data_IF_856391221861
#
_entry.id   IF_856391221861
#
_cell.length_a   1.000
_cell.length_b   1.000
_cell.length_c   1.000
_cell.angle_alpha   90.00
_cell.angle_beta   90.00
_cell.angle_gamma   90.00
#
_symmetry.space_group_name_H-M   'P 1'
#
loop_
_entity.id
_entity.type
_entity.pdbx_description
1 polymer ?
#
# COMPACT_ATOMS: atom_id res chain seq x y z
N UNK A 1 -94.21 22.77 -6.45
CA UNK A 1 -93.67 22.49 -7.58
C UNK A 1 -92.68 20.99 -7.41
N UNK A 2 -92.50 20.05 -7.42
CA UNK A 2 -93.68 18.85 -7.87
C UNK A 2 -92.29 18.87 -8.99
N UNK A 3 -90.99 17.69 -9.11
CA UNK A 3 -91.77 16.51 -10.07
C UNK A 3 -91.44 15.01 -9.71
N UNK A 4 -92.42 13.84 -9.41
CA UNK A 4 -91.72 12.51 -9.44
C UNK A 4 -91.37 11.85 -10.52
N UNK A 5 -90.63 10.96 -10.81
CA UNK A 5 -90.69 9.78 -11.61
C UNK A 5 -89.49 8.75 -11.33
N UNK A 6 -89.94 7.88 -10.56
CA UNK A 6 -91.26 6.53 -10.85
C UNK A 6 -89.86 5.50 -11.11
N UNK A 7 -90.06 4.18 -10.38
CA UNK A 7 -89.23 2.94 -10.90
C UNK A 7 -90.19 2.22 -11.67
N UNK A 8 -89.18 1.40 -12.60
CA UNK A 8 -89.85 0.02 -12.08
C UNK A 8 -88.29 -0.96 -12.36
N UNK A 9 -87.78 -1.85 -11.55
CA UNK A 9 -89.06 -3.34 -10.89
C UNK A 9 -89.08 -4.48 -12.02
N UNK A 10 -88.21 -4.78 -11.68
CA UNK A 10 -88.68 -6.70 -12.56
C UNK A 10 -87.49 -7.56 -11.41
N UNK A 11 -88.03 -8.39 -11.03
CA UNK A 11 -87.39 -9.98 -10.29
C UNK A 11 -87.33 -10.85 -11.27
N UNK A 12 -86.33 -11.49 -11.37
CA UNK A 12 -86.08 -13.26 -11.45
C UNK A 12 -84.66 -13.72 -10.81
N UNK A 13 -85.16 -14.21 -9.43
CA UNK A 13 -85.48 -15.54 -9.42
C UNK A 13 -84.32 -16.65 -9.40
N UNK A 14 -83.12 -16.84 -8.81
CA UNK A 14 -83.44 -17.95 -7.90
C UNK A 14 -83.45 -19.51 -9.16
N UNK A 15 -81.96 -20.15 -8.82
CA UNK A 15 -82.45 -21.75 -8.49
C UNK A 15 -80.95 -21.89 -7.60
N UNK A 16 -81.07 -22.46 -6.59
CA UNK A 16 -80.22 -23.77 -6.18
C UNK A 16 -79.44 -24.65 -6.60
N UNK A 17 -78.25 -25.45 -6.75
CA UNK A 17 -78.28 -26.76 -6.66
C UNK A 17 -77.00 -26.42 -5.06
N UNK A 18 -77.64 -27.16 -4.02
CA UNK A 18 -77.34 -27.67 -2.84
C UNK A 18 -77.19 -29.05 -2.88
N UNK A 19 -76.02 -29.92 -3.59
CA UNK A 19 -76.17 -31.26 -3.01
C UNK A 19 -74.49 -31.67 -1.64
N UNK A 20 -75.22 -31.80 -0.93
CA UNK A 20 -74.55 -32.55 0.22
C UNK A 20 -74.42 -34.02 -0.20
N UNK A 21 -73.53 -34.13 -0.44
CA UNK A 21 -73.18 -35.83 0.53
C UNK A 21 -71.85 -36.18 0.99
N UNK A 22 -71.80 -36.31 2.72
CA UNK A 22 -71.68 -37.16 3.31
C UNK A 22 -69.97 -37.25 3.33
N UNK A 23 -69.69 -37.05 4.89
CA UNK A 23 -68.66 -37.04 5.33
C UNK A 23 -68.51 -38.70 5.60
N UNK A 24 -66.92 -39.01 6.45
CA UNK A 24 -66.86 -39.20 7.64
C UNK A 24 -65.86 -38.64 8.19
N UNK A 25 -66.39 -38.14 9.67
CA UNK A 25 -65.58 -38.23 10.61
C UNK A 25 -64.35 -37.79 10.88
N UNK A 26 -63.51 -37.05 11.61
CA UNK A 26 -62.68 -37.02 12.46
C UNK A 26 -61.31 -38.17 12.74
N UNK A 27 -60.56 -38.15 11.84
CA UNK A 27 -59.30 -38.20 12.68
C UNK A 27 -58.74 -37.13 12.80
N UNK A 28 -59.06 -37.01 14.70
CA UNK A 28 -57.82 -35.88 15.01
C UNK A 28 -56.58 -36.25 14.83
N UNK A 29 -56.15 -35.82 13.74
CA UNK A 29 -54.42 -35.35 13.62
C UNK A 29 -53.95 -35.44 15.21
N UNK A 30 -53.36 -36.33 15.88
CA UNK A 30 -52.55 -36.06 17.10
C UNK A 30 -51.80 -35.14 16.81
N UNK A 31 -51.15 -34.00 17.57
CA UNK A 31 -50.19 -33.25 17.68
C UNK A 31 -49.15 -34.16 17.12
N UNK A 32 -48.32 -33.79 15.70
CA UNK A 32 -46.98 -34.54 15.55
C UNK A 32 -46.44 -34.63 16.63
N UNK A 33 -46.23 -36.00 16.79
CA UNK A 33 -45.39 -35.94 17.98
C UNK A 33 -43.99 -34.25 18.03
N UNK A 34 -44.06 -33.59 18.63
CA UNK A 34 -43.71 -32.91 19.06
C UNK A 34 -42.04 -33.43 19.61
N UNK A 35 -41.58 -33.62 18.90
CA UNK A 35 -39.98 -34.39 19.29
C UNK A 35 -39.17 -33.20 19.69
N UNK A 36 -38.92 -33.70 20.85
CA UNK A 36 -38.18 -32.87 22.06
C UNK A 36 -36.75 -32.18 21.15
N UNK A 37 -36.54 -31.16 20.27
CA UNK A 37 -35.10 -31.19 20.23
C UNK A 37 -34.39 -31.04 21.75
N UNK A 38 -33.79 -31.37 21.88
CA UNK A 38 -32.92 -31.15 23.52
C UNK A 38 -32.19 -29.87 22.85
N UNK A 39 -32.02 -28.70 24.17
CA UNK A 39 -31.20 -27.22 23.55
C UNK A 39 -29.52 -27.64 23.54
N UNK A 40 -29.05 -28.59 22.95
CA UNK A 40 -27.60 -28.92 22.20
C UNK A 40 -27.31 -28.86 21.27
N UNK A 41 -26.05 -29.06 20.93
CA UNK A 41 -26.24 -28.82 19.30
C UNK A 41 -25.76 -30.34 18.67
N UNK A 42 -25.83 -31.33 19.77
CA UNK A 42 -25.75 -32.54 18.96
C UNK A 42 -27.52 -33.04 19.01
N UNK A 43 -28.30 -32.37 19.56
CA UNK A 43 -29.69 -32.07 19.48
C UNK A 43 -30.19 -31.61 18.01
N UNK A 44 -29.32 -30.67 17.69
CA UNK A 44 -29.23 -30.03 16.57
C UNK A 44 -28.62 -31.02 15.01
N UNK A 45 -27.66 -31.67 15.26
CA UNK A 45 -26.71 -32.18 14.60
C UNK A 45 -27.65 -33.86 14.56
N UNK A 46 -28.42 -34.40 15.25
CA UNK A 46 -29.14 -35.67 15.68
C UNK A 46 -29.89 -36.50 14.59
N UNK A 47 -30.70 -37.36 14.96
CA UNK A 47 -31.64 -37.71 14.04
C UNK A 47 -32.37 -37.32 13.14
N UNK A 48 -32.79 -36.26 13.89
CA UNK A 48 -34.07 -35.39 13.59
C UNK A 48 -33.91 -34.09 13.03
N UNK A 49 -34.05 -34.15 11.89
CA UNK A 49 -33.98 -32.61 11.22
C UNK A 49 -34.96 -31.34 11.75
N UNK A 50 -33.89 -30.62 12.44
CA UNK A 50 -34.58 -29.92 13.09
C UNK A 50 -34.57 -28.41 12.14
N UNK A 51 -35.24 -27.47 12.31
CA UNK A 51 -35.07 -26.33 11.60
C UNK A 51 -34.20 -25.12 12.04
N UNK A 52 -33.43 -23.97 12.01
CA UNK A 52 -32.36 -23.54 12.68
C UNK A 52 -33.83 -22.82 13.92
N UNK A 53 -35.09 -22.24 13.20
CA UNK A 53 -35.60 -21.39 13.97
C UNK A 53 -36.61 -22.23 15.12
N UNK A 54 -36.55 -23.81 14.69
CA UNK A 54 -37.14 -24.59 16.50
C UNK A 54 -35.85 -24.69 17.08
N UNK A 55 -34.98 -24.73 16.44
CA UNK A 55 -33.91 -24.99 17.49
C UNK A 55 -33.49 -23.49 18.49
N UNK A 56 -33.62 -23.05 17.23
CA UNK A 56 -33.45 -21.35 18.35
C UNK A 56 -34.41 -20.85 19.40
N UNK A 57 -35.92 -21.50 19.01
CA UNK A 57 -36.48 -21.37 19.85
C UNK A 57 -36.11 -22.29 21.10
N UNK A 58 -36.34 -23.20 20.85
CA UNK A 58 -35.56 -24.49 22.52
C UNK A 58 -34.27 -23.42 22.90
N UNK A 59 -33.58 -23.09 22.63
CA UNK A 59 -32.22 -22.62 23.23
C UNK A 59 -32.60 -21.18 24.26
N UNK A 60 -33.98 -20.29 23.63
CA UNK A 60 -34.47 -19.30 24.03
C UNK A 60 -34.97 -19.72 25.17
N UNK A 61 -35.73 -20.48 24.75
CA UNK A 61 -36.79 -21.39 26.00
C UNK A 61 -35.91 -21.86 27.06
N UNK A 62 -34.81 -22.47 26.62
CA UNK A 62 -33.88 -23.24 28.13
C UNK A 62 -33.01 -22.03 28.55
N UNK A 63 -33.02 -20.98 27.97
CA UNK A 63 -31.51 -19.59 28.34
C UNK A 63 -30.64 -20.45 28.33
N UNK A 64 -29.99 -21.04 27.07
CA UNK A 64 -28.91 -21.39 26.97
C UNK A 64 -27.81 -20.20 26.71
N UNK A 65 -26.83 -20.16 27.14
CA UNK A 65 -25.71 -18.92 27.11
C UNK A 65 -24.62 -19.50 26.77
N UNK A 66 -24.29 -20.74 26.80
CA UNK A 66 -23.10 -20.94 25.75
C UNK A 66 -23.02 -22.78 25.86
N UNK A 67 -22.37 -23.38 24.79
CA UNK A 67 -22.90 -25.10 24.48
C UNK A 67 -21.21 -25.31 25.51
N UNK A 68 -21.72 -26.34 25.99
CA UNK A 68 -20.17 -27.25 26.72
C UNK A 68 -19.29 -27.45 25.92
N UNK A 69 -17.69 -27.90 26.04
CA UNK A 69 -16.98 -28.54 25.08
C UNK A 69 -16.86 -29.98 24.95
N UNK A 70 -17.66 -30.75 25.56
CA UNK A 70 -18.16 -32.24 25.10
C UNK A 70 -19.26 -32.40 24.26
N UNK A 71 -20.30 -31.30 24.30
CA UNK A 71 -21.41 -31.19 23.02
C UNK A 71 -20.94 -30.58 22.05
N UNK A 72 -20.13 -29.40 21.88
CA UNK A 72 -19.57 -28.91 20.63
C UNK A 72 -18.25 -30.38 20.30
N UNK A 73 -17.59 -31.18 20.67
CA UNK A 73 -16.74 -32.19 20.38
C UNK A 73 -17.80 -33.46 19.34
N UNK A 74 -18.64 -33.82 20.02
CA UNK A 74 -19.92 -34.62 19.56
C UNK A 74 -20.67 -34.16 18.77
N UNK A 75 -20.48 -32.79 18.85
CA UNK A 75 -21.39 -32.33 17.62
C UNK A 75 -20.76 -32.19 16.42
N UNK A 76 -19.40 -32.09 16.17
CA UNK A 76 -18.30 -32.58 15.15
C UNK A 76 -18.29 -33.62 15.05
N UNK A 77 -18.40 -34.60 15.29
CA UNK A 77 -18.38 -35.49 15.04
C UNK A 77 -19.85 -36.10 14.16
N UNK A 78 -20.69 -35.40 14.96
CA UNK A 78 -22.26 -35.60 14.29
C UNK A 78 -22.62 -35.03 13.03
N UNK A 79 -22.13 -33.93 12.70
CA UNK A 79 -21.86 -33.28 11.60
C UNK A 79 -20.95 -34.11 10.44
N UNK A 80 -19.78 -34.97 10.34
CA UNK A 80 -19.28 -35.76 9.98
C UNK A 80 -20.05 -37.00 9.39
N UNK A 81 -20.96 -37.22 9.73
CA UNK A 81 -21.44 -38.52 9.48
C UNK A 81 -22.93 -38.12 9.10
N UNK A 82 -24.06 -37.19 9.79
CA UNK A 82 -25.13 -36.68 9.70
C UNK A 82 -25.22 -35.66 9.11
N UNK A 83 -24.47 -34.64 8.33
CA UNK A 83 -24.27 -33.67 7.70
C UNK A 83 -23.16 -33.76 6.66
N UNK A 84 -23.28 -34.88 6.11
CA UNK A 84 -22.07 -34.99 4.89
C UNK A 84 -22.09 -33.49 3.69
N UNK A 85 -23.36 -33.20 3.68
CA UNK A 85 -23.52 -31.78 2.81
C UNK A 85 -23.53 -30.61 3.27
N UNK A 86 -23.29 -30.58 4.37
CA UNK A 86 -22.85 -29.63 4.69
C UNK A 86 -24.18 -28.13 5.07
N UNK A 87 -25.46 -29.23 4.98
CA UNK A 87 -26.66 -28.54 4.34
C UNK A 87 -27.30 -27.79 6.43
N UNK A 88 -27.35 -28.62 7.26
CA UNK A 88 -27.56 -28.13 8.32
C UNK A 88 -26.47 -27.36 9.55
N UNK A 89 -25.55 -26.92 9.04
CA UNK A 89 -24.26 -26.11 9.26
C UNK A 89 -24.79 -25.29 8.54
N UNK A 90 -24.81 -25.01 7.13
CA UNK A 90 -25.19 -24.07 6.29
C UNK A 90 -26.28 -23.22 7.05
N UNK A 91 -27.64 -24.38 7.25
CA UNK A 91 -28.34 -23.22 7.19
C UNK A 91 -28.98 -23.25 8.68
N UNK A 92 -27.84 -22.73 9.91
CA UNK A 92 -27.30 -22.09 10.61
C UNK A 92 -26.62 -21.04 10.30
N UNK A 93 -25.70 -20.69 10.23
CA UNK A 93 -24.46 -19.98 9.04
C UNK A 93 -25.43 -18.69 8.22
N UNK A 94 -26.73 -18.75 7.58
CA UNK A 94 -27.53 -18.64 6.71
C UNK A 94 -28.32 -17.44 7.66
N UNK A 95 -28.61 -17.69 9.12
CA UNK A 95 -29.12 -16.54 9.72
C UNK A 95 -28.68 -15.26 10.25
N UNK A 96 -30.03 -14.44 9.59
CA UNK A 96 -29.66 -13.05 10.24
C UNK A 96 -29.14 -12.27 11.10
N UNK A 97 -29.26 -13.09 12.10
CA UNK A 97 -29.30 -12.79 13.53
C UNK A 97 -29.23 -14.77 14.52
N UNK A 98 -28.11 -15.20 14.45
CA UNK A 98 -28.46 -16.18 15.22
C UNK A 98 -28.24 -16.03 16.94
N UNK A 99 -29.05 -16.77 17.86
CA UNK A 99 -28.82 -16.23 18.89
C UNK A 99 -26.70 -16.90 19.87
N UNK A 100 -26.55 -15.59 20.72
CA UNK A 100 -25.39 -15.56 20.78
C UNK A 100 -24.24 -16.91 21.02
N UNK A 101 -25.14 -17.92 21.82
CA UNK A 101 -24.00 -19.21 21.63
C UNK A 101 -23.89 -19.90 20.54
N UNK A 102 -24.67 -19.71 19.75
CA UNK A 102 -24.80 -20.25 17.98
C UNK A 102 -23.86 -19.33 17.31
N UNK A 103 -24.06 -17.91 17.57
CA UNK A 103 -23.00 -17.07 16.97
C UNK A 103 -21.63 -17.15 16.82
N UNK A 104 -20.93 -17.52 18.69
CA UNK A 104 -19.84 -18.22 19.45
C UNK A 104 -19.38 -19.46 19.12
N UNK A 105 -19.87 -19.92 18.40
CA UNK A 105 -19.62 -21.19 18.47
C UNK A 105 -19.55 -21.33 16.96
N UNK A 106 -20.09 -21.29 15.94
CA UNK A 106 -20.49 -21.72 14.60
C UNK A 106 -19.02 -21.26 13.81
N UNK A 107 -18.68 -19.82 14.43
CA UNK A 107 -17.32 -20.07 13.27
C UNK A 107 -16.71 -20.79 13.64
N UNK A 108 -15.93 -21.38 14.90
CA UNK A 108 -15.15 -22.61 14.77
C UNK A 108 -15.23 -24.09 14.01
N UNK A 109 -16.65 -23.95 14.26
CA UNK A 109 -17.23 -25.27 13.68
C UNK A 109 -17.40 -24.91 12.03
N UNK A 110 -17.36 -23.57 11.25
CA UNK A 110 -17.02 -23.87 10.05
C UNK A 110 -15.95 -23.98 9.61
N UNK A 111 -14.85 -23.46 10.37
CA UNK A 111 -13.78 -23.41 9.93
C UNK A 111 -12.95 -24.87 10.35
N UNK A 112 -12.98 -25.71 11.34
CA UNK A 112 -12.90 -26.96 11.56
C UNK A 112 -13.61 -27.92 10.05
N UNK A 113 -14.72 -27.80 9.87
CA UNK A 113 -15.62 -28.55 8.23
C UNK A 113 -14.94 -28.01 7.21
N UNK A 114 -14.52 -26.94 7.19
CA UNK A 114 -13.61 -25.86 5.78
C UNK A 114 -12.12 -27.06 5.80
N UNK A 115 -11.45 -27.21 6.71
CA UNK A 115 -10.04 -27.52 7.10
C UNK A 115 -10.36 -29.33 6.61
N UNK A 116 -11.21 -30.18 7.10
CA UNK A 116 -11.81 -31.16 7.09
C UNK A 116 -11.72 -31.67 5.37
N UNK A 117 -12.30 -30.92 4.88
CA UNK A 117 -13.43 -31.17 3.75
C UNK A 117 -12.27 -30.73 2.20
N UNK A 118 -11.53 -29.32 2.54
CA UNK A 118 -10.74 -28.86 1.32
C UNK A 118 -9.37 -29.38 1.85
N UNK A 119 -8.84 -29.94 3.45
CA UNK A 119 -7.50 -29.98 3.05
C UNK A 119 -6.41 -28.73 3.39
N UNK A 120 -5.72 -29.29 2.23
CA UNK A 120 -4.09 -28.16 1.85
C UNK A 120 -5.35 -26.91 1.06
N UNK A 121 -6.38 -26.75 0.63
CA UNK A 121 -6.90 -26.13 -0.48
C UNK A 121 -7.21 -24.62 0.41
N UNK A 122 -7.46 -24.97 1.58
CA UNK A 122 -7.81 -23.87 2.83
C UNK A 122 -7.32 -23.41 3.82
N UNK A 123 -5.99 -22.64 3.86
CA UNK A 123 -5.07 -22.33 4.63
C UNK A 123 -5.77 -20.91 5.67
N UNK A 124 -6.21 -21.12 6.73
CA UNK A 124 -6.99 -19.97 7.57
C UNK A 124 -5.76 -19.17 7.54
N UNK A 125 -4.31 -19.62 8.01
CA UNK A 125 -3.38 -18.28 8.27
C UNK A 125 -2.79 -17.46 7.29
N UNK A 126 -3.38 -18.10 5.77
CA UNK A 126 -3.04 -16.59 4.89
C UNK A 126 -3.48 -15.87 4.77
N UNK A 127 -2.35 -14.82 4.94
CA UNK A 127 -2.34 -13.20 4.78
C UNK A 127 -3.46 -13.08 3.79
N UNK A 128 -3.56 -13.79 2.48
CA UNK A 128 -4.48 -13.18 1.44
C UNK A 128 -5.77 -13.91 1.59
N UNK A 129 -6.89 -13.15 2.06
CA UNK A 129 -8.46 -13.91 1.87
C UNK A 129 -8.63 -14.17 0.40
N UNK A 130 -8.04 -13.21 -0.36
CA UNK A 130 -8.70 -13.83 -1.98
C UNK A 130 -7.54 -15.32 -2.55
N UNK A 131 -6.83 -15.28 -1.93
CA UNK A 131 -5.85 -16.32 -2.27
C UNK A 131 -6.59 -17.69 -2.03
N UNK A 132 -6.87 -17.25 -0.57
CA UNK A 132 -7.22 -18.57 -0.12
C UNK A 132 -8.94 -19.09 -0.66
N UNK A 133 -9.59 -18.16 -1.20
CA UNK A 133 -11.21 -18.03 -2.21
C UNK A 133 -10.64 -18.33 -3.27
N UNK A 134 -9.61 -18.50 -4.15
CA UNK A 134 -9.17 -18.86 -5.39
C UNK A 134 -8.85 -20.48 -5.10
N UNK A 135 -8.53 -20.71 -4.07
CA UNK A 135 -7.42 -22.08 -3.80
C UNK A 135 -9.03 -22.96 -3.61
N UNK A 136 -9.67 -22.38 -2.63
CA UNK A 136 -10.91 -23.01 -2.36
C UNK A 136 -11.93 -23.42 -3.47
N UNK A 137 -12.07 -22.50 -4.47
CA UNK A 137 -12.49 -22.78 -6.06
C UNK A 137 -12.28 -23.62 -6.58
N UNK A 138 -11.20 -23.70 -6.89
CA UNK A 138 -10.59 -24.76 -7.52
C UNK A 138 -10.91 -25.80 -6.95
N UNK A 139 -10.48 -26.06 -5.70
CA UNK A 139 -10.73 -27.66 -5.03
C UNK A 139 -12.21 -27.69 -5.26
N UNK A 140 -13.21 -26.91 -5.10
CA UNK A 140 -14.77 -27.62 -5.47
C UNK A 140 -14.98 -27.34 -6.87
N UNK A 141 -14.23 -26.63 -7.93
CA UNK A 141 -14.86 -26.89 -9.22
C UNK A 141 -15.35 -27.96 -10.43
N UNK A 142 -14.79 -29.16 -10.12
CA UNK A 142 -15.37 -30.40 -10.26
C UNK A 142 -16.40 -30.35 -9.55
N UNK A 143 -16.87 -30.46 -8.19
CA UNK A 143 -18.17 -30.49 -7.31
C UNK A 143 -18.87 -29.90 -8.27
N UNK A 144 -18.73 -28.88 -7.99
CA UNK A 144 -19.91 -27.68 -8.77
C UNK A 144 -20.59 -27.53 -10.46
N UNK A 145 -19.35 -28.53 -10.95
CA UNK A 145 -19.89 -29.14 -12.43
C UNK A 145 -20.23 -30.58 -12.30
N UNK A 146 -20.75 -30.97 -11.28
CA UNK A 146 -20.80 -32.44 -11.56
C UNK A 146 -22.43 -32.67 -11.95
N UNK A 147 -22.53 -33.77 -12.27
CA UNK A 147 -24.01 -34.17 -12.52
C UNK A 147 -24.44 -34.72 -11.43
N UNK A 148 -23.76 -35.26 -10.64
CA UNK A 148 -24.71 -36.08 -9.41
C UNK A 148 -25.17 -34.77 -8.52
N UNK A 149 -25.94 -34.62 -7.88
CA UNK A 149 -26.90 -33.55 -7.38
C UNK A 149 -26.30 -33.67 -5.50
N UNK A 150 -25.95 -34.46 -5.90
CA UNK A 150 -25.01 -34.73 -4.08
C UNK A 150 -23.64 -33.91 -4.05
N UNK A 151 -22.97 -34.41 -4.65
CA UNK A 151 -21.69 -33.96 -4.94
C UNK A 151 -21.81 -32.11 -5.39
N UNK A 152 -22.68 -31.56 -6.19
CA UNK A 152 -22.71 -30.52 -6.51
C UNK A 152 -23.45 -29.87 -4.75
N UNK A 153 -24.20 -30.40 -4.74
CA UNK A 153 -25.03 -29.57 -3.16
C UNK A 153 -24.23 -29.60 -2.34
N UNK A 154 -23.53 -30.56 -2.07
CA UNK A 154 -21.91 -30.57 -1.24
C UNK A 154 -21.08 -29.27 -1.57
N UNK A 155 -20.83 -29.31 -2.43
CA UNK A 155 -19.88 -28.37 -3.38
C UNK A 155 -20.27 -26.84 -3.01
N UNK A 156 -21.56 -26.65 -3.66
CA UNK A 156 -22.21 -25.53 -3.07
C UNK A 156 -22.20 -24.92 -1.37
N UNK A 157 -22.73 -26.34 -0.77
CA UNK A 157 -22.96 -25.59 0.52
C UNK A 157 -21.33 -25.10 1.03
N UNK A 158 -20.47 -25.83 0.85
CA UNK A 158 -19.05 -25.65 1.30
C UNK A 158 -18.69 -24.42 0.97
N UNK A 159 -18.65 -24.07 -0.53
CA UNK A 159 -18.70 -22.50 -1.12
C UNK A 159 -19.40 -21.88 -0.33
N UNK A 160 -20.32 -21.61 0.29
CA UNK A 160 -21.53 -21.00 0.53
C UNK A 160 -20.59 -20.76 2.06
N UNK A 161 -20.57 -21.85 3.14
CA UNK A 161 -20.08 -21.36 4.00
C UNK A 161 -18.40 -21.03 4.51
N UNK A 162 -17.36 -21.19 2.79
CA UNK A 162 -15.98 -20.53 3.05
C UNK A 162 -16.34 -19.39 2.40
N UNK A 163 -17.56 -18.78 1.98
CA UNK A 163 -17.79 -17.15 1.31
C UNK A 163 -18.04 -16.68 2.81
N UNK A 164 -18.99 -17.09 3.32
CA UNK A 164 -19.56 -16.42 4.84
C UNK A 164 -18.05 -16.21 5.50
N UNK A 165 -17.42 -17.50 6.10
CA UNK A 165 -16.30 -17.21 6.57
C UNK A 165 -15.28 -16.55 6.55
N UNK A 166 -15.21 -15.87 4.96
CA UNK A 166 -14.04 -15.76 4.67
C UNK A 166 -14.52 -14.37 4.57
N UNK A 167 -15.81 -13.41 4.47
CA UNK A 167 -15.75 -11.91 3.97
C UNK A 167 -15.86 -12.28 5.61
N UNK A 168 -16.79 -12.71 7.10
CA UNK A 168 -16.85 -12.05 8.49
C UNK A 168 -15.95 -12.35 8.94
N UNK A 169 -14.80 -13.29 8.94
CA UNK A 169 -13.49 -13.74 9.56
C UNK A 169 -11.92 -12.80 9.46
N UNK A 170 -11.99 -12.69 7.68
CA UNK A 170 -11.10 -12.57 6.70
C UNK A 170 -11.58 -11.53 6.41
N UNK A 171 -12.71 -10.66 6.42
CA UNK A 171 -12.55 -9.14 5.63
C UNK A 171 -13.00 -9.15 3.98
N UNK A 172 -12.89 -10.78 3.86
CA UNK A 172 -13.08 -10.40 2.01
C UNK A 172 -13.99 -9.79 1.33
N UNK A 173 -13.55 -8.78 0.20
CA UNK A 173 -14.48 -7.90 -0.44
C UNK A 173 -15.68 -9.06 -1.19
N UNK A 174 -16.73 -8.77 -0.70
CA UNK A 174 -18.17 -9.15 -1.17
C UNK A 174 -17.84 -9.13 -3.08
N UNK A 175 -17.16 -8.22 -3.48
CA UNK A 175 -16.75 -7.74 -4.87
C UNK A 175 -15.62 -9.14 -5.21
N UNK A 176 -14.99 -9.16 -4.72
CA UNK A 176 -13.62 -9.87 -4.65
C UNK A 176 -14.54 -11.57 -5.09
N UNK A 177 -15.49 -11.77 -4.29
CA UNK A 177 -16.21 -13.18 -4.23
C UNK A 177 -17.06 -13.12 -6.16
N UNK A 178 -17.49 -11.97 -6.14
CA UNK A 178 -18.80 -11.61 -7.33
C UNK A 178 -17.72 -11.66 -8.50
N UNK A 179 -16.49 -11.70 -8.59
CA UNK A 179 -15.07 -11.50 -9.45
C UNK A 179 -14.87 -12.73 -9.85
N UNK A 180 -14.88 -13.52 -8.80
CA UNK A 180 -14.14 -14.76 -9.09
C UNK A 180 -15.30 -16.16 -9.36
N UNK A 181 -16.77 -15.76 -8.98
CA UNK A 181 -17.38 -16.53 -9.00
C UNK A 181 -18.27 -16.93 -10.71
N UNK A 182 -17.90 -16.09 -11.78
CA UNK A 182 -18.42 -16.17 -13.16
C UNK A 182 -18.02 -17.49 -13.64
N UNK A 183 -16.58 -17.16 -13.85
CA UNK A 183 -16.01 -18.52 -14.55
C UNK A 183 -16.13 -19.71 -13.92
N UNK A 184 -16.50 -19.74 -12.76
CA UNK A 184 -16.76 -21.40 -12.46
C UNK A 184 -18.47 -21.64 -12.57
N UNK A 185 -19.10 -20.67 -12.62
CA UNK A 185 -20.81 -20.43 -12.66
C UNK A 185 -21.32 -20.57 -13.87
N UNK A 186 -20.13 -19.98 -14.76
CA UNK A 186 -21.16 -20.07 -16.20
C UNK A 186 -19.79 -20.72 -17.34
N UNK A 187 -20.32 -20.53 -18.31
CA UNK A 187 -19.65 -21.10 -19.60
C UNK A 187 -19.02 -19.88 -20.06
N UNK A 188 -19.71 -18.85 -20.23
CA UNK A 188 -19.03 -17.79 -20.94
C UNK A 188 -19.39 -16.86 -20.18
N UNK A 189 -19.05 -15.10 -20.53
CA UNK A 189 -19.98 -14.04 -19.89
C UNK A 189 -21.29 -13.62 -20.74
N UNK A 190 -21.50 -13.90 -21.55
CA UNK A 190 -22.47 -13.86 -22.86
C UNK A 190 -23.42 -14.60 -22.03
N UNK A 191 -23.53 -15.69 -21.26
CA UNK A 191 -24.40 -16.36 -20.47
C UNK A 191 -24.78 -15.85 -19.45
N UNK A 192 -23.43 -15.40 -18.38
CA UNK A 192 -23.49 -14.36 -17.09
C UNK A 192 -24.49 -13.35 -17.65
N UNK A 193 -24.68 -12.80 -18.48
CA UNK A 193 -25.07 -11.24 -19.11
C UNK A 193 -26.43 -11.39 -19.22
N UNK A 194 -26.91 -12.42 -19.67
CA UNK A 194 -28.00 -12.63 -20.05
C UNK A 194 -29.08 -12.97 -18.92
N UNK A 195 -28.30 -13.80 -18.11
CA UNK A 195 -28.57 -14.31 -16.84
C UNK A 195 -29.04 -13.04 -16.27
N UNK A 196 -27.88 -11.90 -15.87
CA UNK A 196 -28.66 -10.41 -14.81
C UNK A 196 -29.24 -10.37 -15.82
N UNK A 197 -29.76 -9.99 -17.14
CA UNK A 197 -30.81 -9.09 -17.69
C UNK A 197 -32.62 -10.05 -17.69
N UNK A 198 -31.99 -10.86 -17.47
CA UNK A 198 -33.42 -11.91 -17.31
C UNK A 198 -34.25 -11.65 -16.37
N UNK A 199 -32.91 -11.95 -14.98
CA UNK A 199 -33.26 -11.48 -13.47
C UNK A 199 -33.68 -10.20 -13.32
N UNK A 200 -33.43 -9.30 -14.10
CA UNK A 200 -34.08 -7.44 -14.34
C UNK A 200 -35.27 -7.48 -15.08
N UNK A 201 -35.45 -8.48 -16.49
CA UNK A 201 -36.13 -7.88 -17.45
C UNK A 201 -37.78 -8.61 -16.98
N UNK A 202 -37.27 -10.06 -16.44
CA UNK A 202 -38.57 -10.91 -16.16
C UNK A 202 -38.62 -11.93 -14.54
N UNK A 203 -37.50 -11.61 -14.19
CA UNK A 203 -37.16 -11.83 -12.69
C UNK A 203 -38.48 -12.14 -11.38
N UNK A 204 -38.53 -12.36 -10.85
CA UNK A 204 -39.69 -12.28 -9.72
C UNK A 204 -38.85 -10.90 -8.73
N UNK A 205 -39.45 -10.79 -8.07
CA UNK A 205 -39.42 -9.25 -7.34
C UNK A 205 -38.15 -9.22 -6.51
N UNK A 206 -38.31 -10.20 -5.77
CA UNK A 206 -36.97 -11.15 -5.14
C UNK A 206 -35.18 -10.67 -6.24
N UNK A 207 -35.57 -11.34 -7.13
CA UNK A 207 -34.72 -11.45 -8.15
C UNK A 207 -34.21 -10.03 -8.51
N UNK A 208 -35.16 -9.22 -9.01
CA UNK A 208 -35.10 -7.85 -9.52
C UNK A 208 -34.64 -6.97 -8.39
N UNK A 209 -34.96 -6.96 -7.03
CA UNK A 209 -34.00 -6.54 -6.22
C UNK A 209 -32.52 -7.15 -5.56
N UNK A 210 -32.08 -8.06 -6.13
CA UNK A 210 -30.89 -8.83 -6.23
C UNK A 210 -30.00 -8.25 -6.86
N UNK A 211 -30.38 -8.25 -8.10
CA UNK A 211 -29.86 -7.55 -9.45
C UNK A 211 -29.74 -6.00 -9.29
N UNK A 212 -30.57 -5.72 -8.95
CA UNK A 212 -30.87 -3.92 -8.45
C UNK A 212 -29.66 -3.59 -7.23
N UNK A 213 -29.56 -4.51 -6.54
CA UNK A 213 -28.55 -4.28 -5.62
C UNK A 213 -26.78 -4.36 -5.64
N UNK A 214 -26.70 -5.94 -6.57
CA UNK A 214 -25.73 -5.76 -7.22
C UNK A 214 -25.21 -4.85 -7.77
N UNK A 215 -26.14 -4.15 -9.03
CA UNK A 215 -25.67 -3.22 -9.91
C UNK A 215 -25.53 -2.33 -9.36
N UNK A 216 -25.90 -1.77 -8.24
CA UNK A 216 -25.38 -0.56 -7.67
C UNK A 216 -24.51 -0.45 -6.47
N UNK A 217 -24.06 -1.91 -6.37
CA UNK A 217 -22.49 -2.15 -5.99
C UNK A 217 -21.47 -2.30 -6.66
N UNK A 218 -21.71 -2.26 -8.24
CA UNK A 218 -20.64 -2.63 -9.05
C UNK A 218 -20.61 -0.54 -9.52
N UNK A 219 -21.62 -0.37 -9.93
CA UNK A 219 -22.03 1.28 -9.95
C UNK A 219 -20.37 2.21 -8.94
N UNK A 220 -20.90 1.81 -8.29
CA UNK A 220 -20.11 2.17 -6.66
C UNK A 220 -18.85 2.24 -6.88
N UNK A 221 -18.54 0.56 -7.00
CA UNK A 221 -16.90 0.06 -7.39
C UNK A 221 -16.40 1.02 -8.43
N UNK A 222 -16.94 1.09 -9.63
CA UNK A 222 -16.42 1.74 -11.09
C UNK A 222 -16.13 3.33 -10.16
N UNK A 223 -16.83 3.99 -9.77
CA UNK A 223 -16.80 5.02 -9.30
C UNK A 223 -16.00 4.75 -8.79
N UNK A 224 -15.54 4.41 -7.38
CA UNK A 224 -14.16 4.47 -6.87
C UNK A 224 -12.95 4.06 -7.41
N UNK A 225 -12.64 3.75 -8.21
CA UNK A 225 -12.01 3.21 -9.18
C UNK A 225 -11.58 4.24 -10.39
N UNK A 226 -12.59 4.97 -10.80
CA UNK A 226 -12.48 6.15 -11.60
C UNK A 226 -11.89 7.44 -10.59
N UNK A 227 -12.72 7.79 -9.19
CA UNK A 227 -11.81 8.33 -8.37
C UNK A 227 -10.02 8.22 -7.81
N UNK A 228 -10.16 6.98 -7.76
CA UNK A 228 -8.58 6.43 -7.61
C UNK A 228 -7.96 6.57 -8.89
N UNK A 229 -7.95 6.32 -9.91
CA UNK A 229 -7.45 6.49 -11.28
C UNK A 229 -6.94 8.21 -11.69
N UNK A 230 -8.04 9.15 -11.32
CA UNK A 230 -7.75 10.59 -11.22
C UNK A 230 -7.05 10.78 -9.93
N UNK A 231 -7.01 10.36 -8.67
CA UNK A 231 -6.43 10.70 -7.52
C UNK A 231 -4.47 10.50 -8.24
N UNK A 232 -4.64 9.01 -9.20
CA UNK A 232 -3.15 8.49 -9.73
C UNK A 232 -2.93 9.38 -10.58
N UNK A 233 -3.39 10.15 -11.67
CA UNK A 233 -3.21 11.25 -12.93
C UNK A 233 -2.48 12.32 -12.25
N UNK A 234 -3.07 12.77 -11.22
CA UNK A 234 -2.93 14.06 -10.59
C UNK A 234 -2.00 13.45 -9.57
N UNK A 235 -1.84 12.92 -8.59
CA UNK A 235 -0.14 12.76 -8.24
C UNK A 235 1.13 12.53 -9.13
N UNK A 236 0.94 11.79 -10.30
CA UNK A 236 1.71 11.62 -11.67
C UNK A 236 2.10 12.71 -12.28
N UNK A 237 1.25 13.57 -11.87
CA UNK A 237 1.77 14.68 -12.92
C UNK A 237 2.26 15.87 -11.97
N UNK A 238 1.94 16.06 -10.47
CA UNK A 238 2.85 16.30 -9.70
C UNK A 238 4.30 15.94 -9.27
N UNK A 239 4.28 14.43 -9.19
CA UNK A 239 5.85 14.21 -9.43
C UNK A 239 6.61 14.82 -10.80
N UNK A 240 5.56 14.79 -12.00
CA UNK A 240 6.20 15.31 -13.26
C UNK A 240 7.05 16.69 -12.72
N UNK A 241 6.16 17.49 -12.61
CA UNK A 241 6.68 18.95 -12.40
C UNK A 241 7.76 18.86 -11.04
N UNK A 242 7.56 18.28 -9.97
CA UNK A 242 8.64 18.17 -9.17
C UNK A 242 10.06 17.82 -9.66
N UNK A 243 9.75 16.79 -11.02
CA UNK A 243 10.63 16.25 -11.45
C UNK A 243 11.76 17.35 -12.12
N UNK A 244 11.17 17.98 -13.32
CA UNK A 244 11.13 19.52 -14.09
C UNK A 244 11.96 20.12 -13.19
N UNK A 245 11.45 20.55 -11.85
CA UNK A 245 12.01 21.83 -11.46
C UNK A 245 13.27 21.06 -10.87
N UNK A 246 13.38 19.74 -10.27
CA UNK A 246 14.74 19.12 -9.89
C UNK A 246 15.43 19.69 -10.72
N UNK A 247 15.14 18.83 -12.36
CA UNK A 247 16.18 19.26 -13.32
C UNK A 247 16.60 20.21 -13.77
N UNK A 248 15.89 21.55 -13.52
CA UNK A 248 16.13 22.80 -14.00
C UNK A 248 16.89 23.16 -13.39
N UNK A 249 16.72 23.04 -11.24
CA UNK A 249 17.81 22.98 -10.37
C UNK A 249 18.73 22.51 -10.56
N UNK A 250 19.07 21.05 -11.10
CA UNK A 250 20.43 20.42 -11.69
C UNK A 250 21.52 21.53 -12.52
N UNK A 251 20.59 21.71 -13.35
CA UNK A 251 21.39 22.44 -14.49
C UNK A 251 21.39 23.74 -14.33
N UNK A 252 20.88 24.27 -13.28
CA UNK A 252 20.89 25.90 -13.02
C UNK A 252 22.22 26.13 -12.40
N UNK A 253 22.61 24.62 -11.02
CA UNK A 253 24.12 24.26 -10.07
C UNK A 253 24.69 23.94 -11.14
N UNK A 254 24.75 23.23 -12.54
CA UNK A 254 25.61 22.68 -13.26
C UNK A 254 26.35 23.53 -13.76
N UNK A 255 25.55 24.86 -14.69
CA UNK A 255 26.34 26.28 -15.29
C UNK A 255 26.65 26.79 -14.26
N UNK A 256 26.25 27.28 -12.87
CA UNK A 256 26.91 27.80 -11.27
C UNK A 256 28.26 26.70 -11.11
N UNK A 257 28.41 26.05 -11.27
CA UNK A 257 29.37 25.53 -10.70
C UNK A 257 30.58 25.13 -12.26
N UNK A 258 30.46 25.44 -13.39
CA UNK A 258 31.50 25.75 -14.60
C UNK A 258 31.78 26.97 -14.53
N UNK A 259 30.70 28.23 -13.83
CA UNK A 259 31.45 29.32 -14.03
C UNK A 259 31.82 29.69 -12.97
N UNK A 260 32.22 28.93 -11.50
CA UNK A 260 32.90 28.86 -10.98
C UNK A 260 34.20 28.18 -11.02
N UNK A 261 34.22 27.12 -12.10
CA UNK A 261 35.49 26.70 -11.98
C UNK A 261 36.48 27.42 -13.08
N UNK A 262 35.46 28.00 -14.19
CA UNK A 262 36.15 29.03 -14.61
C UNK A 262 37.04 30.30 -13.94
N UNK A 263 36.24 31.11 -13.52
CA UNK A 263 36.56 31.68 -12.83
C UNK A 263 37.74 31.62 -11.60
N UNK A 264 37.67 30.18 -10.88
CA UNK A 264 38.90 29.70 -10.36
C UNK A 264 40.13 29.71 -11.21
N UNK A 265 40.09 28.68 -12.10
CA UNK A 265 40.90 29.13 -13.05
C UNK A 265 41.86 30.31 -13.72
N UNK A 266 40.95 31.49 -14.30
CA UNK A 266 41.30 32.79 -14.20
C UNK A 266 42.09 33.17 -13.17
N UNK A 267 41.68 32.92 -12.11
CA UNK A 267 42.59 33.66 -10.64
C UNK A 267 44.28 33.06 -10.50
N UNK A 268 43.82 31.57 -10.56
CA UNK A 268 45.09 31.06 -10.63
C UNK A 268 45.86 31.03 -11.82
N UNK A 269 45.74 31.49 -12.80
CA UNK A 269 46.10 31.98 -13.67
C UNK A 269 46.85 33.45 -13.47
N UNK A 270 45.99 34.54 -13.04
CA UNK A 270 46.65 35.68 -12.76
C UNK A 270 47.56 35.80 -11.20
N UNK A 271 47.31 34.99 -10.50
CA UNK A 271 48.24 34.35 -9.71
C UNK A 271 49.91 34.02 -9.85
N UNK A 272 49.51 33.01 -10.49
CA UNK A 272 50.76 32.82 -11.24
C UNK A 272 51.62 33.45 -12.29
N UNK A 273 50.93 34.53 -12.27
CA UNK A 273 51.23 35.73 -13.16
C UNK A 273 51.87 36.62 -12.05
N UNK A 274 51.26 36.69 -10.82
CA UNK A 274 51.92 37.88 -10.21
C UNK A 274 52.87 36.92 -9.44
N UNK A 275 53.08 36.02 -9.20
CA UNK A 275 54.07 35.34 -8.51
C UNK A 275 55.75 35.17 -9.42
N UNK A 276 55.62 35.15 -10.54
CA UNK A 276 56.31 34.76 -11.77
C UNK A 276 56.98 36.56 -11.59
N UNK A 277 56.30 37.83 -11.72
CA UNK A 277 56.65 39.17 -11.60
C UNK A 277 57.39 39.49 -10.39
N UNK A 278 57.09 38.89 -9.30
CA UNK A 278 57.75 39.30 -8.00
C UNK A 278 58.98 38.30 -8.08
N UNK A 279 58.99 37.19 -8.35
CA UNK A 279 60.75 36.44 -8.37
C UNK A 279 61.36 37.26 -9.40
N UNK A 280 60.71 37.93 -10.37
CA UNK A 280 61.75 38.49 -11.61
C UNK A 280 62.13 39.62 -10.58
N UNK A 281 61.33 40.68 -10.07
CA UNK A 281 61.25 41.90 -9.32
C UNK A 281 62.32 41.43 -8.16
N UNK A 282 62.43 40.34 -7.33
CA UNK A 282 63.08 39.60 -6.57
C UNK A 282 64.49 39.70 -7.32
N UNK A 283 64.77 39.19 -8.07
CA UNK A 283 66.02 38.70 -9.03
C UNK A 283 66.63 40.00 -9.17
N UNK A 284 66.20 41.21 -9.84
CA UNK A 284 66.41 42.17 -10.23
C UNK A 284 67.04 43.42 -8.76
N UNK A 285 65.99 43.08 -7.80
CA UNK A 285 66.53 43.59 -6.40
C UNK A 285 67.59 43.43 -6.02
N UNK A 286 67.82 41.86 -5.82
CA UNK A 286 69.09 41.08 -5.71
C UNK A 286 70.40 41.30 -6.17
N UNK A 287 70.40 41.76 -7.76
CA UNK A 287 71.31 42.10 -8.79
C UNK A 287 72.07 43.06 -8.24
N UNK A 288 70.99 44.22 -8.16
CA UNK A 288 71.07 45.47 -7.84
C UNK A 288 71.62 45.57 -6.41
N UNK A 289 71.49 45.09 -5.60
CA UNK A 289 71.88 45.03 -4.37
C UNK A 289 73.77 44.67 -4.11
N UNK A 290 73.83 43.25 -5.05
CA UNK A 290 74.95 42.56 -5.40
C UNK A 290 75.97 43.68 -6.00
N UNK A 291 75.67 44.48 -6.96
CA UNK A 291 76.07 45.68 -7.90
C UNK A 291 76.78 46.53 -6.66
N UNK A 292 75.67 46.98 -6.57
CA UNK A 292 75.63 47.94 -5.22
C UNK A 292 76.72 47.72 -3.87
N UNK A 293 76.89 46.66 -3.47
CA UNK A 293 77.81 46.09 -2.32
C UNK A 293 79.09 45.58 -3.43
N UNK A 294 79.32 45.35 -4.69
CA UNK A 294 80.33 45.57 -5.22
C UNK A 294 81.16 46.67 -5.52
N UNK A 295 80.07 47.41 -6.21
CA UNK A 295 80.93 49.11 -6.46
C UNK A 295 81.13 49.76 -5.10
N UNK A 296 80.58 49.76 -3.96
CA UNK A 296 81.34 49.81 -2.50
C UNK A 296 82.42 48.86 -2.30
N UNK A 297 82.75 47.66 -2.19
CA UNK A 297 83.45 46.65 -2.13
C UNK A 297 85.25 47.07 -2.40
N UNK A 298 84.75 47.63 -4.06
CA UNK A 298 86.12 48.55 -4.72
C UNK A 298 86.08 49.76 -4.41
N UNK A 299 84.91 50.83 -4.29
CA UNK A 299 85.60 51.97 -3.34
C UNK A 299 86.36 51.86 -2.25
N UNK A 300 85.71 51.10 -1.39
CA UNK A 300 86.46 50.77 0.12
C UNK A 300 87.93 49.83 0.02
N UNK A 301 87.83 48.95 -0.86
CA UNK A 301 89.06 48.32 -0.62
C UNK A 301 90.12 48.85 -1.73
N UNK A 302 89.74 48.93 -3.04
CA UNK A 302 90.61 49.13 -4.07
C UNK A 302 91.50 50.49 -4.25
N UNK A 303 90.31 51.39 -3.86
CA UNK A 303 90.38 53.08 -4.10
C UNK A 303 91.09 53.65 -2.66
N UNK A 304 90.16 53.57 -1.65
CA UNK A 304 90.54 54.29 -0.32
C UNK A 304 91.82 53.60 0.45
N UNK A 305 91.36 52.17 0.28
CA UNK A 305 92.42 51.55 1.34
C UNK A 305 94.06 51.19 0.46
N UNK A 306 94.34 51.55 -0.13
CA UNK A 306 95.79 51.93 -1.03
C UNK A 306 96.09 53.19 -0.11
N UNK A 307 95.30 54.11 -0.32
CA UNK A 307 95.70 55.69 0.05
C UNK A 307 95.82 55.48 1.50
N UNK A 308 95.42 55.22 2.17
CA UNK A 308 94.77 55.19 3.88
C UNK A 308 96.45 53.92 4.39
N UNK A 309 96.52 53.18 3.70
CA UNK A 309 97.73 52.46 4.22
C UNK A 309 98.97 53.17 3.85
N UNK A 310 98.96 53.79 2.42
CA UNK A 310 99.98 54.54 1.81
C UNK A 310 100.41 55.56 3.19
N UNK A 311 99.40 56.08 3.77
CA UNK A 311 99.14 57.02 5.04
C UNK A 311 100.13 57.01 6.09
N UNK A 312 99.59 55.44 6.48
CA UNK A 312 100.11 54.71 7.56
C UNK A 312 101.43 54.55 7.39
N UNK A 313 101.88 54.28 6.66
CA UNK A 313 102.78 53.68 6.20
C UNK A 313 104.21 54.62 6.37
N UNK A 314 103.64 56.18 6.03
CA UNK A 314 104.45 57.37 5.91
C UNK A 314 104.73 57.51 6.83
N UNK A 315 103.47 57.25 7.93
CA UNK A 315 103.89 57.91 9.50
C UNK A 315 104.76 57.34 10.01
N UNK A 316 104.84 55.77 10.01
CA UNK A 316 105.70 54.92 10.44
C UNK A 316 106.94 54.47 10.20
N UNK A 317 107.30 55.14 8.76
CA UNK A 317 109.22 54.84 8.66
C UNK A 317 109.82 56.26 9.01
N UNK A 318 110.85 56.08 9.59
CA UNK A 318 111.67 56.75 10.44
C UNK A 318 112.96 57.24 8.66
N UNK A 319 112.93 58.86 9.01
CA UNK A 319 112.33 59.74 9.79
C UNK A 319 110.17 59.84 8.88
N UNK A 320 109.95 59.89 9.94
CA UNK A 320 108.78 60.18 9.68
C UNK A 320 108.29 61.30 8.77
N UNK A 321 107.55 60.96 7.55
CA UNK A 321 106.83 61.81 6.37
C UNK A 321 105.23 62.35 6.67
N UNK A 322 105.22 63.34 7.48
CA UNK A 322 103.55 63.71 7.66
C UNK A 322 102.94 64.70 6.31
N UNK A 323 103.80 65.25 5.52
CA UNK A 323 103.51 66.03 4.10
C UNK A 323 102.91 64.58 3.62
N UNK A 324 102.99 63.64 3.11
CA UNK A 324 102.89 62.80 2.48
C UNK A 324 101.89 62.50 2.69
N UNK A 325 101.81 61.78 3.96
CA UNK A 325 100.41 61.13 4.46
C UNK A 325 99.26 62.09 4.47
N UNK A 326 99.32 63.33 4.89
CA UNK A 326 98.57 64.79 4.57
C UNK A 326 98.16 64.76 3.19
N UNK A 327 98.89 64.52 2.10
CA UNK A 327 98.22 64.48 0.39
C UNK A 327 97.41 63.35 0.39
N UNK A 328 98.06 62.27 0.83
CA UNK A 328 96.98 61.07 0.65
C UNK A 328 95.85 60.85 1.46
N UNK A 329 95.86 61.36 2.50
CA UNK A 329 94.59 61.71 3.25
C UNK A 329 93.22 62.43 2.51
N UNK A 330 94.18 63.68 1.49
CA UNK A 330 93.51 64.54 0.92
C UNK A 330 92.88 63.89 -0.18
N UNK A 331 93.59 63.27 -1.23
CA UNK A 331 93.41 62.24 -2.21
C UNK A 331 92.22 61.16 -1.79
N UNK A 332 92.06 61.01 -0.69
CA UNK A 332 91.10 59.63 -0.01
C UNK A 332 89.88 60.45 -0.10
N UNK A 333 90.12 61.55 0.75
CA UNK A 333 88.59 62.70 0.54
C UNK A 333 88.37 63.00 -1.08
N UNK A 334 89.10 63.08 -1.73
CA UNK A 334 88.71 63.23 -2.95
C UNK A 334 87.81 62.49 -3.59
N UNK A 335 88.05 61.08 -3.61
CA UNK A 335 87.71 60.06 -4.29
C UNK A 335 86.56 59.82 -3.22
N UNK A 336 86.35 60.50 -1.76
CA UNK A 336 85.00 60.24 -0.96
C UNK A 336 83.97 61.30 -1.76
N UNK A 337 84.48 62.61 -2.16
CA UNK A 337 83.31 63.34 -2.95
C UNK A 337 83.03 63.18 -4.44
N UNK A 338 83.92 62.90 -5.40
CA UNK A 338 83.80 62.05 -6.54
C UNK A 338 82.42 60.98 -6.56
N UNK A 339 83.01 59.81 -5.49
CA UNK A 339 81.88 58.74 -4.95
C UNK A 339 80.23 59.53 -4.96
N UNK A 340 79.86 60.99 -4.76
CA UNK A 340 78.65 61.12 -3.91
C UNK A 340 77.62 61.49 -5.00
N UNK A 341 78.54 61.69 -6.27
CA UNK A 341 77.78 62.57 -7.15
C UNK A 341 77.34 61.09 -8.55
#
# INVERSE_FOLDING_TARGET
MTEKEEKPGTKADSTDTQKQAEGPNNAQSAPPDEVEIPPTLVGYFGEHRASPSEFFKVLRKNKVKRFRPADQEEAVKLMSSKDPDAVRLWSLMAQASPPEPVDAWIWGAAQARLNEQLGEAFDPQDHDAGRIFKSVLRELFAGLGSEKTDDKRRAENILRIAICWLVEKRSLKTWQVAEQLPPVLFKDLKTATRAAQRAVQKGRIGELRIAAAMAAVGDRMVKVAEEERARERNISNDVRHRLDDANRKIEKLRIELENARTSITERDAAIAQLEQTLAAERHHWGHDLTETKAEQKVLLGERLGPLLADAIDALEIDPSAPETALRRVKAALSVIEEAKE
#
